data_IF_116246831980
#
_entry.id   IF_116246831980
#
_cell.length_a   1.000
_cell.length_b   1.000
_cell.length_c   1.000
_cell.angle_alpha   90.00
_cell.angle_beta   90.00
_cell.angle_gamma   90.00
#
_symmetry.space_group_name_H-M   'P 1'
#
loop_
_entity.id
_entity.type
_entity.pdbx_description
1 polymer ?
#
# COMPACT_ATOMS: atom_id res chain seq x y z
N UNK A 1 -6.52 -11.91 12.33
CA UNK A 1 -6.89 -10.19 11.65
C UNK A 1 -5.46 -9.78 11.57
N UNK A 2 -4.96 -9.06 10.62
CA UNK A 2 -4.07 -8.59 9.85
C UNK A 2 -3.29 -7.67 11.19
N UNK A 3 -2.59 -7.20 10.55
CA UNK A 3 -1.50 -6.96 12.24
C UNK A 3 -0.44 -5.45 11.75
N UNK A 4 0.37 -6.76 10.38
CA UNK A 4 1.49 -5.54 9.69
C UNK A 4 1.03 -5.79 8.16
N UNK A 5 2.00 -4.93 7.41
CA UNK A 5 2.27 -4.98 6.16
C UNK A 5 3.90 -5.07 5.53
N UNK A 6 4.27 -5.66 4.40
CA UNK A 6 5.18 -5.77 3.83
C UNK A 6 5.16 -4.58 2.41
N UNK A 7 6.02 -4.19 2.78
CA UNK A 7 5.87 -3.10 1.42
C UNK A 7 7.51 -2.88 0.65
N UNK A 8 6.84 -2.91 -0.89
CA UNK A 8 8.03 -2.82 -1.63
C UNK A 8 8.52 -1.87 -1.66
N UNK A 9 9.92 -0.57 -1.35
CA UNK A 9 9.97 0.55 -1.86
C UNK A 9 11.57 0.28 -2.86
N UNK A 10 11.93 0.59 -3.77
CA UNK A 10 12.43 0.75 -4.57
C UNK A 10 13.04 -1.05 -4.81
N UNK A 11 13.83 -1.26 -4.54
CA UNK A 11 14.71 -2.56 -4.18
C UNK A 11 15.02 -3.23 -3.03
N UNK A 12 14.00 -2.34 -1.91
CA UNK A 12 14.19 -2.86 -0.18
C UNK A 12 12.83 -3.54 -0.29
N UNK A 13 12.54 -4.31 1.29
CA UNK A 13 11.22 -4.61 1.77
C UNK A 13 11.31 -4.01 3.16
N UNK A 14 10.24 -2.77 3.22
CA UNK A 14 9.73 -2.72 4.37
C UNK A 14 8.94 -3.52 5.07
N UNK A 15 8.76 -3.28 6.22
CA UNK A 15 8.51 -4.30 7.14
C UNK A 15 7.06 -3.48 8.20
N UNK A 16 6.37 -2.93 7.96
CA UNK A 16 5.08 -1.92 8.30
C UNK A 16 4.58 -2.32 9.54
N UNK A 17 4.16 -1.52 10.79
CA UNK A 17 3.49 -1.62 11.56
C UNK A 17 2.92 -0.61 12.32
N UNK A 18 1.54 0.21 13.07
CA UNK A 18 1.16 1.27 13.47
C UNK A 18 1.75 2.29 14.20
N UNK A 19 3.10 1.60 14.37
CA UNK A 19 3.97 2.18 15.39
C UNK A 19 5.38 2.18 14.66
N UNK A 20 5.61 1.90 13.62
CA UNK A 20 6.37 2.30 12.98
C UNK A 20 7.18 1.09 11.44
N UNK A 21 8.16 1.56 11.39
CA UNK A 21 9.24 0.20 10.60
C UNK A 21 9.53 -1.01 11.87
N UNK A 22 9.90 -2.34 11.02
CA UNK A 22 9.83 -3.76 12.27
C UNK A 22 11.46 -4.12 11.25
N UNK A 23 12.30 -4.08 12.83
CA UNK A 23 13.57 -4.33 12.16
C UNK A 23 14.68 -3.13 12.68
N UNK A 24 15.61 -4.05 13.31
CA UNK A 24 16.88 -2.59 13.71
C UNK A 24 17.87 -2.22 12.48
N UNK A 25 17.90 -1.40 12.64
CA UNK A 25 18.86 -0.34 11.81
C UNK A 25 18.32 0.47 10.17
N UNK A 26 16.80 0.15 10.25
CA UNK A 26 15.97 1.53 9.47
C UNK A 26 16.10 2.86 9.81
N UNK A 27 16.28 3.37 8.26
CA UNK A 27 15.85 4.98 9.01
C UNK A 27 14.48 5.64 10.03
N UNK A 28 14.92 6.05 10.85
CA UNK A 28 14.08 6.79 12.01
C UNK A 28 12.78 7.49 11.32
N UNK A 29 12.53 7.10 9.93
CA UNK A 29 11.45 7.87 9.30
C UNK A 29 10.37 7.41 9.11
N UNK A 30 9.26 7.93 9.76
CA UNK A 30 7.64 7.37 9.77
C UNK A 30 7.43 6.41 9.00
N UNK A 31 6.87 5.13 8.99
CA UNK A 31 6.59 4.17 8.47
C UNK A 31 5.48 4.57 7.38
N UNK A 32 5.40 4.97 6.16
CA UNK A 32 4.79 6.00 5.18
C UNK A 32 4.94 5.20 3.91
N UNK A 33 3.09 4.98 3.98
CA UNK A 33 2.59 4.55 2.14
C UNK A 33 2.84 5.72 1.12
N UNK A 34 3.29 5.16 0.42
CA UNK A 34 2.94 5.98 -1.15
C UNK A 34 1.49 5.59 -1.54
N UNK A 35 0.67 6.89 -1.32
CA UNK A 35 -0.81 6.82 -1.75
C UNK A 35 -1.05 7.93 -3.09
N UNK A 36 -2.06 7.23 -3.68
CA UNK A 36 -2.51 7.82 -4.48
C UNK A 36 -4.16 8.60 -4.13
N UNK A 37 -4.53 9.86 -4.23
CA UNK A 37 -5.28 10.15 -3.77
C UNK A 37 -6.43 10.49 -5.64
N UNK A 38 -7.79 10.90 -5.24
CA UNK A 38 -8.51 11.38 -6.53
C UNK A 38 -7.42 12.55 -7.61
N UNK A 39 -7.17 12.32 -8.75
CA UNK A 39 -6.74 13.06 -9.36
C UNK A 39 -4.98 12.73 -10.42
N UNK A 40 -5.11 11.50 -9.57
CA UNK A 40 -3.24 11.01 -9.92
C UNK A 40 -2.21 11.44 -9.04
N UNK A 41 -2.89 12.24 -8.30
CA UNK A 41 -1.11 12.99 -6.84
C UNK A 41 -1.19 11.76 -6.43
N UNK A 42 0.17 11.64 -5.61
CA UNK A 42 0.82 10.64 -5.22
C UNK A 42 1.33 11.28 -3.71
N UNK A 43 1.39 11.02 -2.59
CA UNK A 43 1.32 11.54 -1.38
C UNK A 43 2.24 10.39 -0.79
N UNK A 44 2.98 10.67 0.75
CA UNK A 44 3.49 9.84 1.74
C UNK A 44 2.52 10.23 2.65
N UNK A 45 2.24 8.84 3.53
CA UNK A 45 1.16 9.44 4.45
C UNK A 45 1.65 7.95 5.42
N UNK A 46 1.67 8.22 7.36
CA UNK A 46 1.96 6.89 7.52
C UNK A 46 1.02 5.35 7.75
N UNK A 47 1.18 4.90 7.96
CA UNK A 47 0.30 3.68 7.97
C UNK A 47 -0.45 3.72 9.35
N UNK A 48 -1.78 3.71 9.74
CA UNK A 48 -2.19 3.77 10.45
C UNK A 48 -2.97 2.34 11.00
N UNK A 49 -3.29 1.01 10.10
CA UNK A 49 -3.60 -0.32 10.23
C UNK A 49 -4.31 -0.56 9.61
N UNK A 50 -5.67 -1.29 10.27
CA UNK A 50 -7.13 -1.98 8.86
C UNK A 50 -7.60 -1.15 9.18
N UNK A 51 -8.57 -1.30 8.34
CA UNK A 51 -10.22 -0.88 8.73
C UNK A 51 -10.84 -1.83 8.57
N UNK A 52 -12.02 -2.72 9.41
CA UNK A 52 -13.10 -3.90 8.64
C UNK A 52 -14.22 -3.01 8.54
N UNK A 53 -14.92 -3.04 7.56
CA UNK A 53 -16.35 -2.59 7.08
C UNK A 53 -17.11 -3.55 6.26
N UNK A 54 -18.61 -3.60 6.09
CA UNK A 54 -19.39 -3.69 5.20
C UNK A 54 -19.56 -2.98 4.27
N UNK A 55 -19.50 -1.75 4.04
CA UNK A 55 -19.78 -0.83 3.65
C UNK A 55 -18.94 0.13 3.30
N UNK A 56 -18.50 1.07 2.58
CA UNK A 56 -17.86 1.95 2.15
C UNK A 56 -17.87 4.03 1.51
N UNK A 57 -19.53 3.62 2.39
CA UNK A 57 -19.82 5.38 2.30
C UNK A 57 -19.57 5.98 3.67
N UNK A 58 -19.37 7.47 2.68
CA UNK A 58 -18.37 8.32 3.25
C UNK A 58 -17.04 8.33 3.59
N UNK A 59 -16.57 7.16 3.47
CA UNK A 59 -15.09 6.83 3.94
C UNK A 59 -14.37 7.83 2.28
N UNK A 60 -13.32 8.07 2.79
CA UNK A 60 -11.94 9.14 2.29
C UNK A 60 -11.14 7.71 1.86
N UNK A 61 -11.71 6.97 0.66
CA UNK A 61 -11.16 5.99 0.00
C UNK A 61 -9.51 6.75 -0.85
N UNK A 62 -8.86 6.17 -0.79
CA UNK A 62 -7.23 6.26 -1.72
C UNK A 62 -7.14 5.02 -2.61
N UNK A 63 -5.82 4.66 -3.01
CA UNK A 63 -4.73 3.62 -3.57
C UNK A 63 -3.71 4.03 -2.96
N UNK A 64 -3.65 3.02 -1.96
CA UNK A 64 -1.88 2.53 -1.26
C UNK A 64 -1.43 1.28 -2.81
N UNK A 65 -0.14 2.07 -2.94
CA UNK A 65 1.05 1.48 -3.43
C UNK A 65 2.18 0.47 -2.78
N UNK A 66 2.45 -0.28 -3.87
CA UNK A 66 3.91 -1.21 -3.14
C UNK A 66 3.29 -2.00 -2.03
N UNK A 67 2.22 -2.32 -1.54
CA UNK A 67 2.31 -3.03 -0.61
C UNK A 67 2.46 -4.69 -1.57
N UNK A 68 3.13 -5.28 -0.78
CA UNK A 68 2.91 -6.67 -1.55
C UNK A 68 2.64 -7.96 -0.58
N UNK A 69 2.59 -7.60 0.95
CA UNK A 69 1.66 -8.32 2.13
C UNK A 69 1.05 -8.31 3.02
N UNK A 70 -0.11 -8.91 3.48
CA UNK A 70 -0.82 -8.45 4.38
C UNK A 70 0.14 -9.41 5.44
N UNK A 71 0.35 -8.99 6.79
CA UNK A 71 0.81 -10.22 7.86
C UNK A 71 -0.05 -10.44 9.59
N UNK A 72 -0.28 -11.35 9.49
CA UNK A 72 -1.05 -11.72 11.11
C UNK A 72 -0.22 -11.55 12.44
N UNK A 73 0.86 -11.27 11.90
CA UNK A 73 1.64 -11.09 13.21
C UNK A 73 2.47 -9.62 13.11
N UNK A 74 2.86 -9.37 14.75
CA UNK A 74 3.12 -8.01 14.96
C UNK A 74 4.91 -7.69 14.58
N UNK A 75 5.60 -8.99 13.61
CA UNK A 75 7.05 -9.14 12.67
C UNK A 75 6.70 -9.13 11.43
N UNK A 76 5.58 -9.25 10.97
CA UNK A 76 5.33 -9.25 9.58
C UNK A 76 6.16 -10.35 8.42
N UNK A 77 6.19 -11.34 9.63
CA UNK A 77 6.89 -12.73 9.36
C UNK A 77 5.73 -13.86 8.86
N UNK A 78 4.62 -13.82 9.36
CA UNK A 78 3.30 -14.93 8.62
C UNK A 78 2.63 -14.09 7.80
N UNK A 79 2.74 -14.15 6.59
CA UNK A 79 2.01 -13.81 5.19
C UNK A 79 0.82 -14.50 5.69
N UNK A 80 -0.22 -13.57 5.42
CA UNK A 80 -1.65 -14.48 5.27
C UNK A 80 -2.23 -14.16 4.23
N UNK A 81 -1.84 -12.93 3.00
CA UNK A 81 -2.27 -12.56 2.10
C UNK A 81 -1.44 -11.96 1.32
N UNK A 82 -0.95 -12.22 -0.05
CA UNK A 82 0.22 -11.77 -1.23
C UNK A 82 -0.92 -11.10 -1.68
N UNK A 83 -0.38 -9.76 -2.03
CA UNK A 83 -0.61 -8.67 -2.73
C UNK A 83 -0.12 -8.74 -4.27
N UNK A 84 -0.93 -9.14 -5.52
CA UNK A 84 -0.29 -9.36 -7.05
C UNK A 84 0.52 -8.11 -7.45
N UNK A 85 1.81 -8.53 -7.67
CA UNK A 85 2.35 -7.61 -8.54
C UNK A 85 1.62 -6.47 -9.96
N UNK A 86 2.25 -5.36 -9.65
CA UNK A 86 1.31 -4.06 -10.23
C UNK A 86 -0.09 -3.83 -9.46
N UNK A 87 -0.63 -4.60 -8.40
CA UNK A 87 -1.74 -3.77 -7.69
C UNK A 87 -1.56 -2.98 -6.59
N UNK A 88 -2.67 -1.88 -6.89
CA UNK A 88 -2.48 -1.26 -5.78
C UNK A 88 -3.43 -1.54 -4.29
N UNK A 89 -3.36 -1.25 -3.22
CA UNK A 89 -4.75 -1.73 -2.20
C UNK A 89 -5.56 -0.79 -2.00
N UNK A 90 -6.88 -0.90 -1.52
CA UNK A 90 -7.82 0.00 -1.42
C UNK A 90 -7.30 0.27 -0.09
N UNK A 91 -7.67 1.77 0.58
CA UNK A 91 -6.83 2.38 1.77
C UNK A 91 -7.95 3.41 1.97
N UNK A 92 -8.42 3.69 3.35
CA UNK A 92 -9.12 4.69 4.19
C UNK A 92 -7.95 5.90 4.53
N UNK A 93 -8.35 7.30 4.34
CA UNK A 93 -7.63 8.31 5.05
C UNK A 93 -8.45 8.56 6.27
N UNK A 94 -8.23 8.53 7.51
CA UNK A 94 -8.38 8.92 8.33
C UNK A 94 -7.03 9.58 9.06
N UNK A 95 -7.72 10.65 9.54
CA UNK A 95 -7.05 11.57 10.63
C UNK A 95 -5.17 11.78 10.73
N UNK A 96 -5.25 12.06 8.98
CA UNK A 96 -3.59 12.32 8.57
C UNK A 96 -2.84 10.51 8.26
N UNK A 97 -3.91 9.68 8.45
CA UNK A 97 -2.82 8.29 8.81
C UNK A 97 -3.60 7.68 7.20
N UNK A 98 -3.29 6.57 6.71
CA UNK A 98 -3.98 5.31 6.06
C UNK A 98 -4.25 3.96 6.70
N UNK A 99 -5.56 3.94 6.35
CA UNK A 99 -5.81 2.19 6.95
C UNK A 99 -6.28 1.43 5.79
N UNK A 100 -5.76 0.25 5.74
CA UNK A 100 -5.81 -0.94 4.97
C UNK A 100 -7.70 -1.06 4.68
N UNK A 101 -8.26 -0.94 4.05
CA UNK A 101 -9.65 -1.46 3.76
C UNK A 101 -9.36 -3.09 3.64
N UNK A 102 -10.26 -3.62 4.47
CA UNK A 102 -11.10 -5.00 4.43
C UNK A 102 -12.53 -4.99 4.40
N UNK A 103 -13.06 -5.09 3.42
CA UNK A 103 -14.30 -4.72 2.75
C UNK A 103 -15.40 -6.45 2.75
N UNK A 104 -15.86 -7.02 3.55
CA UNK A 104 -16.54 -8.28 3.93
C UNK A 104 -15.79 -9.18 4.06
N UNK A 105 -15.08 -8.86 5.07
CA UNK A 105 -13.57 -9.98 5.32
C UNK A 105 -13.07 -9.79 4.26
N UNK A 106 -12.52 -9.12 2.87
CA UNK A 106 -11.74 -9.39 1.95
C UNK A 106 -10.92 -8.24 1.46
N UNK A 107 -9.90 -8.43 1.25
CA UNK A 107 -8.96 -7.18 0.84
C UNK A 107 -9.80 -6.82 -0.66
N UNK A 108 -9.00 -5.37 -0.83
CA UNK A 108 -9.81 -5.34 -1.77
C UNK A 108 -8.25 -4.59 -2.50
N UNK A 109 -8.27 -4.75 -3.91
CA UNK A 109 -6.56 -4.57 -4.24
C UNK A 109 -7.03 -4.46 -5.89
N UNK A 110 -7.04 -3.93 -6.64
CA UNK A 110 -6.88 -3.73 -8.13
C UNK A 110 -5.85 -3.73 -8.92
N UNK A 111 -5.58 -3.94 -10.41
CA UNK A 111 -4.81 -3.80 -11.19
C UNK A 111 -4.74 -2.12 -11.38
N UNK A 112 -3.14 -1.58 -11.26
CA UNK A 112 -2.89 -0.56 -11.92
C UNK A 112 -2.64 -0.40 -13.31
N UNK A 113 -4.04 -0.22 -14.07
CA UNK A 113 -3.93 -0.17 -15.43
C UNK A 113 -2.64 0.37 -16.42
N UNK A 114 -2.00 -0.12 -16.38
CA UNK A 114 -1.13 -0.12 -17.76
C UNK A 114 -2.16 0.58 -18.57
N UNK A 115 -2.31 1.34 -19.18
CA UNK A 115 -2.36 1.84 -20.77
C UNK A 115 -1.31 1.64 -21.40
N UNK A 116 -1.37 0.30 -21.65
CA UNK A 116 -0.61 -0.70 -22.57
C UNK A 116 -0.65 0.27 -24.16
N UNK A 117 -0.15 1.12 -24.60
CA UNK A 117 -0.27 1.73 -25.96
C UNK A 117 -0.86 0.56 -26.69
N UNK A 118 -2.17 1.11 -27.55
CA UNK A 118 -2.33 0.07 -28.44
C UNK A 118 -1.76 -1.07 -29.34
N UNK A 119 -0.60 -0.20 -29.54
CA UNK A 119 0.59 -1.65 -29.93
C UNK A 119 1.75 -1.92 -29.27
N UNK A 120 1.41 -2.38 -28.19
CA UNK A 120 2.47 -3.06 -27.23
C UNK A 120 3.70 -2.70 -26.94
N UNK A 121 4.27 -1.21 -27.25
CA UNK A 121 5.23 -1.09 -27.05
C UNK A 121 5.33 0.68 -26.01
N UNK A 122 6.13 0.40 -25.26
CA UNK A 122 6.00 1.10 -23.96
C UNK A 122 7.81 1.95 -24.15
N UNK A 123 7.78 3.28 -24.55
CA UNK A 123 9.40 3.83 -24.81
C UNK A 123 9.63 4.20 -22.98
N UNK A 124 10.42 4.00 -23.06
CA UNK A 124 11.44 5.02 -21.69
C UNK A 124 12.71 5.71 -21.96
N UNK A 125 12.38 7.29 -21.91
CA UNK A 125 12.97 8.55 -22.63
C UNK A 125 14.19 8.12 -20.92
N UNK A 126 15.54 7.70 -21.49
CA UNK A 126 16.27 8.01 -20.32
C UNK A 126 16.69 9.29 -20.55
N UNK A 127 16.61 10.47 -19.58
CA UNK A 127 16.79 11.94 -19.46
C UNK A 127 17.93 11.40 -18.93
N UNK A 128 19.39 11.17 -19.85
CA UNK A 128 20.51 11.73 -19.04
C UNK A 128 20.95 13.08 -18.92
N UNK A 129 21.06 13.53 -17.65
CA UNK A 129 21.91 14.14 -17.04
C UNK A 129 23.45 14.45 -17.36
#
# INVERSE_FOLDING_TARGET
MFKTIQVRKDYYLLKLNTNGHIGSGKPKEPATLTVMRKRGKTIELPFGGFIHTENTEGLKLLKAKDIVALCTDEQAINVAYSIPSGHYVAGVYVEGKVFILVLNGKIVHEMWRLNVPKDNVAYIEKHLK
#
